data_IF_585385589285
#
_entry.id   IF_585385589285
#
_cell.length_a   1.000
_cell.length_b   1.000
_cell.length_c   1.000
_cell.angle_alpha   90.00
_cell.angle_beta   90.00
_cell.angle_gamma   90.00
#
_symmetry.space_group_name_H-M   'P 1'
#
loop_
_entity.id
_entity.type
_entity.pdbx_description
1 polymer ?
#
# COMPACT_ATOMS: atom_id res chain seq x y z
N UNK A 1 -20.86 4.82 -12.67
CA UNK A 1 -20.83 3.68 -11.79
C UNK A 1 -20.45 4.19 -10.58
N UNK A 2 -22.03 3.78 -9.17
CA UNK A 2 -21.98 4.53 -8.12
C UNK A 2 -20.32 4.42 -7.34
N UNK A 3 -20.07 4.96 -6.53
CA UNK A 3 -19.01 4.72 -6.22
C UNK A 3 -18.72 3.72 -4.78
N UNK A 4 -18.17 2.36 -4.79
CA UNK A 4 -18.37 1.72 -3.45
C UNK A 4 -18.49 2.46 -2.14
N UNK A 5 -19.16 2.32 -1.67
CA UNK A 5 -19.09 2.90 0.01
C UNK A 5 -18.63 1.62 1.18
N UNK A 6 -17.42 1.99 1.59
CA UNK A 6 -17.07 1.23 3.00
C UNK A 6 -17.74 1.41 3.84
N UNK A 7 -18.07 0.46 4.85
CA UNK A 7 -18.58 0.89 6.55
C UNK A 7 -17.48 0.63 7.67
N UNK A 8 -18.17 1.56 8.06
CA UNK A 8 -16.86 1.55 9.23
C UNK A 8 -18.25 1.84 10.63
N UNK A 9 -17.49 0.96 11.38
CA UNK A 9 -18.56 0.50 12.85
C UNK A 9 -17.61 0.87 13.88
N UNK A 10 -18.21 1.65 15.09
CA UNK A 10 -17.89 2.15 16.11
C UNK A 10 -18.88 1.98 17.28
N UNK A 11 -19.02 0.90 18.11
CA UNK A 11 -19.59 0.43 18.97
C UNK A 11 -21.25 0.47 18.26
N UNK A 12 -22.42 0.99 18.80
CA UNK A 12 -23.66 0.88 17.54
C UNK A 12 -24.13 2.07 16.78
N UNK A 13 -22.36 2.45 16.20
CA UNK A 13 -22.42 3.47 15.35
C UNK A 13 -22.09 2.95 13.55
N UNK A 14 -22.75 3.25 12.68
CA UNK A 14 -21.78 2.32 11.60
C UNK A 14 -21.86 4.17 10.64
N UNK A 15 -20.71 4.28 10.07
CA UNK A 15 -20.41 5.13 9.30
C UNK A 15 -20.04 4.99 8.11
N UNK A 16 -20.69 5.58 7.09
CA UNK A 16 -20.76 5.08 5.21
C UNK A 16 -19.75 6.25 4.74
N UNK A 17 -18.80 5.49 3.90
CA UNK A 17 -17.82 6.22 3.68
C UNK A 17 -16.83 5.93 2.20
N UNK A 18 -16.88 7.07 1.45
CA UNK A 18 -16.30 6.87 -0.21
C UNK A 18 -14.68 6.98 -0.26
N UNK A 19 -13.98 6.06 -0.42
CA UNK A 19 -12.49 6.06 -0.06
C UNK A 19 -12.28 6.53 -1.78
N UNK A 20 -11.51 7.91 -1.37
CA UNK A 20 -10.27 8.42 -2.40
C UNK A 20 -8.95 8.71 -2.29
N UNK A 21 -8.29 7.62 -3.00
CA UNK A 21 -6.89 7.86 -2.69
C UNK A 21 -5.86 8.89 -3.08
N UNK A 22 -5.58 9.63 -1.95
CA UNK A 22 -4.62 10.63 -1.92
C UNK A 22 -3.13 9.97 -3.03
N UNK A 23 -2.80 10.85 -3.97
CA UNK A 23 -1.52 9.97 -4.71
C UNK A 23 -0.80 11.09 -4.94
N UNK A 24 0.75 11.43 -4.81
CA UNK A 24 1.66 12.10 -5.17
C UNK A 24 1.25 12.78 -6.59
N UNK A 25 0.81 11.87 -7.54
CA UNK A 25 1.34 12.33 -8.65
C UNK A 25 0.02 13.53 -9.35
N UNK A 26 -0.44 13.15 -8.16
CA UNK A 26 -2.31 14.43 -8.59
C UNK A 26 -2.21 15.27 -7.58
N UNK A 27 -1.42 15.22 -6.53
CA UNK A 27 -0.59 16.47 -5.92
C UNK A 27 0.41 17.06 -6.42
N UNK A 28 1.71 16.94 -7.14
CA UNK A 28 2.64 17.59 -7.50
C UNK A 28 2.67 17.29 -8.59
N UNK A 29 1.88 16.42 -9.62
CA UNK A 29 2.02 15.79 -10.60
C UNK A 29 3.16 15.05 -11.19
N UNK A 30 3.13 14.68 -12.22
CA UNK A 30 3.82 13.50 -12.89
C UNK A 30 5.17 13.91 -14.24
N UNK A 31 6.14 13.31 -14.15
CA UNK A 31 6.51 13.05 -15.62
C UNK A 31 6.79 12.01 -16.24
N UNK A 32 6.67 12.08 -17.34
CA UNK A 32 7.30 10.57 -17.91
C UNK A 32 8.00 10.62 -18.83
N UNK A 33 9.02 9.51 -18.96
CA UNK A 33 9.96 9.59 -19.90
C UNK A 33 9.13 8.57 -21.42
N UNK A 34 9.15 9.13 -22.69
CA UNK A 34 8.77 8.42 -23.91
C UNK A 34 9.56 8.30 -24.86
N UNK A 35 10.75 7.36 -25.23
CA UNK A 35 11.39 6.76 -26.21
C UNK A 35 10.82 6.55 -27.28
N UNK A 36 11.67 7.46 -27.98
CA UNK A 36 11.28 7.22 -29.60
C UNK A 36 12.55 6.46 -30.64
N UNK A 37 12.25 5.61 -31.02
CA UNK A 37 13.82 5.36 -32.76
C UNK A 37 13.63 6.50 -33.58
N UNK A 38 14.77 6.14 -34.17
CA UNK A 38 14.97 6.94 -35.61
C UNK A 38 13.72 6.99 -36.34
N UNK A 39 12.68 6.60 -36.42
CA UNK A 39 11.74 6.18 -37.15
C UNK A 39 10.72 7.11 -36.54
N UNK A 40 10.53 7.65 -35.43
CA UNK A 40 9.64 8.39 -34.35
C UNK A 40 8.54 7.04 -33.79
N UNK A 41 9.11 5.99 -33.81
CA UNK A 41 8.02 5.13 -33.24
C UNK A 41 8.40 4.47 -32.11
N UNK A 42 7.31 4.77 -31.02
CA UNK A 42 7.65 4.38 -29.18
C UNK A 42 8.73 3.23 -28.82
N UNK A 43 9.66 2.91 -28.60
CA UNK A 43 10.11 2.03 -27.86
C UNK A 43 9.25 1.46 -26.92
N UNK A 44 9.73 -0.09 -26.88
CA UNK A 44 9.25 -1.13 -25.67
C UNK A 44 10.18 -1.68 -24.87
N UNK A 45 10.11 -1.64 -23.56
CA UNK A 45 10.99 -2.65 -23.11
C UNK A 45 11.27 -3.98 -23.02
N UNK A 46 12.61 -4.40 -23.27
CA UNK A 46 12.54 -5.97 -23.81
C UNK A 46 13.65 -6.46 -22.58
N UNK A 47 13.92 -7.87 -22.00
CA UNK A 47 14.59 -8.18 -21.37
C UNK A 47 15.45 -9.69 -22.03
N UNK A 48 16.77 -9.41 -21.92
CA UNK A 48 17.61 -10.47 -21.95
C UNK A 48 17.73 -11.09 -21.30
N UNK A 49 17.90 -12.90 -21.27
CA UNK A 49 18.01 -13.65 -20.47
C UNK A 49 18.95 -14.56 -20.42
N UNK A 50 19.58 -14.98 -21.47
CA UNK A 50 20.77 -15.91 -21.88
C UNK A 50 21.78 -15.40 -22.70
N UNK A 51 21.52 -14.10 -22.98
CA UNK A 51 22.38 -13.33 -23.89
C UNK A 51 21.95 -13.20 -25.04
N UNK A 52 21.40 -14.36 -25.82
CA UNK A 52 21.07 -14.46 -27.20
C UNK A 52 19.94 -14.25 -27.56
N UNK A 53 18.46 -14.08 -26.59
CA UNK A 53 17.53 -13.78 -27.28
C UNK A 53 16.72 -12.72 -26.39
N UNK A 54 16.24 -11.94 -27.28
CA UNK A 54 15.56 -10.45 -26.68
C UNK A 54 13.80 -11.22 -26.27
N UNK A 55 13.47 -10.64 -25.38
CA UNK A 55 12.48 -11.36 -24.78
C UNK A 55 11.71 -10.11 -24.87
N UNK A 56 10.39 -10.03 -25.56
CA UNK A 56 9.18 -8.91 -25.38
C UNK A 56 8.73 -9.04 -23.89
N UNK A 57 7.94 -8.20 -23.41
CA UNK A 57 7.10 -8.35 -22.43
C UNK A 57 5.99 -9.42 -22.61
N UNK A 58 5.99 -10.58 -21.43
CA UNK A 58 5.01 -11.32 -21.80
C UNK A 58 5.67 -12.80 -21.91
N UNK A 59 7.04 -12.60 -22.29
CA UNK A 59 7.83 -13.64 -22.79
C UNK A 59 8.25 -14.40 -21.94
N UNK A 60 8.56 -14.06 -20.15
CA UNK A 60 8.44 -15.36 -19.52
C UNK A 60 6.70 -14.94 -18.05
N UNK A 61 7.28 -15.93 -17.66
CA UNK A 61 6.27 -16.49 -16.37
C UNK A 61 6.96 -17.35 -15.30
N UNK A 62 6.37 -16.91 -14.18
CA UNK A 62 6.43 -17.40 -12.65
C UNK A 62 5.68 -18.58 -13.32
N UNK A 63 5.92 -19.84 -12.98
CA UNK A 63 5.08 -21.50 -12.57
C UNK A 63 5.20 -21.77 -11.38
N UNK A 64 4.38 -22.03 -10.46
CA UNK A 64 4.85 -22.64 -9.24
C UNK A 64 4.39 -24.16 -9.15
N UNK A 65 5.18 -25.45 -8.90
CA UNK A 65 5.06 -26.81 -9.02
C UNK A 65 4.74 -27.18 -7.99
N UNK A 66 4.21 -28.29 -7.47
CA UNK A 66 4.25 -28.91 -5.95
C UNK A 66 5.60 -30.24 -6.46
N UNK A 67 5.19 -31.13 -4.99
CA UNK A 67 6.57 -31.84 -4.86
C UNK A 67 6.81 -32.85 -5.72
N UNK A 68 5.61 -33.60 -6.52
CA UNK A 68 5.09 -34.01 -7.77
C UNK A 68 5.80 -33.43 -9.16
N UNK A 69 5.85 -32.02 -9.02
CA UNK A 69 6.21 -31.80 -10.58
C UNK A 69 5.06 -31.11 -10.94
N UNK A 70 4.04 -31.47 -10.74
CA UNK A 70 2.85 -31.04 -11.29
C UNK A 70 2.40 -29.28 -10.76
N UNK A 71 1.75 -28.49 -12.25
CA UNK A 71 1.84 -27.27 -11.85
C UNK A 71 0.33 -26.68 -10.70
N UNK A 72 0.94 -25.82 -10.01
CA UNK A 72 0.24 -25.07 -9.05
C UNK A 72 -0.58 -24.15 -9.52
N UNK A 73 -1.95 -23.99 -9.92
CA UNK A 73 -2.54 -22.59 -9.71
C UNK A 73 -2.59 -21.75 -8.76
N UNK A 74 -2.42 -20.35 -8.60
CA UNK A 74 -2.16 -19.40 -7.34
C UNK A 74 -3.35 -19.13 -6.64
N UNK A 75 -4.59 -19.69 -7.90
CA UNK A 75 -5.83 -19.64 -7.15
C UNK A 75 -6.19 -20.72 -6.26
N UNK A 76 -5.72 -21.74 -6.13
CA UNK A 76 -5.83 -22.44 -5.41
C UNK A 76 -5.04 -22.83 -3.98
N UNK A 77 -4.21 -21.72 -4.37
CA UNK A 77 -3.23 -21.19 -2.65
C UNK A 77 -3.93 -21.53 -1.40
N UNK A 78 -3.97 -21.55 -0.34
CA UNK A 78 -4.31 -21.53 0.73
C UNK A 78 -3.93 -20.60 1.39
N UNK A 79 -3.65 -19.63 2.22
CA UNK A 79 -2.97 -19.00 3.37
C UNK A 79 -2.95 -20.28 4.75
N UNK A 80 -1.44 -20.48 5.25
CA UNK A 80 -1.27 -21.12 6.30
C UNK A 80 -0.45 -20.21 7.43
N UNK A 81 -0.77 -20.25 8.76
CA UNK A 81 -0.07 -19.53 10.17
C UNK A 81 1.06 -20.32 10.19
N UNK A 82 2.04 -19.56 11.51
CA UNK A 82 3.72 -19.87 11.61
C UNK A 82 3.42 -21.70 11.81
N UNK A 83 2.02 -22.24 12.34
CA UNK A 83 1.69 -23.53 13.05
C UNK A 83 1.42 -24.47 11.97
N UNK A 84 1.10 -24.01 10.71
CA UNK A 84 1.05 -24.55 8.97
C UNK A 84 -0.51 -24.85 9.66
N UNK A 85 -1.80 -24.15 9.86
CA UNK A 85 -3.07 -24.48 10.34
C UNK A 85 -3.37 -23.32 9.27
N UNK A 86 -4.05 -23.85 8.54
CA UNK A 86 -5.15 -22.90 7.25
C UNK A 86 -5.98 -21.96 7.83
N UNK A 87 -5.61 -20.56 7.48
CA UNK A 87 -5.98 -19.40 8.19
C UNK A 87 -7.69 -19.01 6.81
N UNK A 88 -8.29 -18.18 7.25
CA UNK A 88 -9.27 -17.49 6.58
C UNK A 88 -8.57 -16.07 5.44
N UNK A 89 -8.96 -15.25 4.65
CA UNK A 89 -9.13 -14.46 4.33
C UNK A 89 -9.85 -13.21 5.05
N UNK A 90 -9.35 -11.84 5.56
CA UNK A 90 -10.07 -11.14 6.13
C UNK A 90 -10.63 -10.31 5.08
N UNK A 91 -11.91 -10.46 5.18
CA UNK A 91 -12.84 -9.99 4.08
C UNK A 91 -12.42 -8.18 3.55
N UNK A 92 -13.22 -7.78 2.96
CA UNK A 92 -13.02 -6.51 1.97
C UNK A 92 -13.83 -5.37 2.74
N UNK A 93 -13.36 -4.27 3.13
CA UNK A 93 -14.33 -3.18 3.62
C UNK A 93 -15.53 -2.55 2.76
N UNK A 94 -15.50 -3.06 1.99
CA UNK A 94 -16.64 -2.92 1.10
C UNK A 94 -17.99 -4.16 0.84
N UNK A 95 -17.11 -5.35 1.43
CA UNK A 95 -18.13 -6.31 2.07
C UNK A 95 -18.99 -6.68 3.21
N UNK A 96 -17.76 -6.69 4.46
CA UNK A 96 -18.10 -6.65 6.18
C UNK A 96 -17.37 -4.98 6.79
N UNK A 97 -18.37 -4.40 7.44
CA UNK A 97 -18.04 -3.12 7.99
C UNK A 97 -17.07 -3.37 8.91
N UNK A 98 -15.68 -3.06 8.82
CA UNK A 98 -14.58 -2.95 9.96
C UNK A 98 -14.66 -2.02 10.87
N UNK A 99 -14.43 -3.08 12.20
CA UNK A 99 -14.63 -2.27 13.39
C UNK A 99 -13.33 -1.20 13.73
N UNK A 100 -14.18 -0.31 14.11
CA UNK A 100 -13.15 0.87 15.11
C UNK A 100 -12.57 0.47 16.14
N UNK A 101 -11.97 0.15 16.54
CA UNK A 101 -11.01 0.52 17.77
C UNK A 101 -10.07 1.71 18.23
N UNK A 102 -10.34 1.84 19.44
CA UNK A 102 -9.29 3.18 20.52
C UNK A 102 -8.06 2.55 19.82
N UNK A 103 -7.11 3.56 19.49
CA UNK A 103 -5.59 2.75 19.48
C UNK A 103 -4.90 4.22 20.30
N UNK A 104 -3.11 4.36 20.28
CA UNK A 104 -2.39 5.16 20.66
C UNK A 104 -1.96 5.97 19.75
N UNK A 105 -1.27 6.82 20.03
CA UNK A 105 -0.30 7.66 19.24
C UNK A 105 1.08 6.96 18.58
N UNK A 106 1.44 5.93 19.84
CA UNK A 106 2.48 5.09 19.22
C UNK A 106 2.54 3.79 18.24
N UNK A 107 1.75 3.31 18.36
CA UNK A 107 0.71 2.42 17.57
C UNK A 107 0.54 2.92 16.45
N UNK A 108 0.38 4.37 15.97
CA UNK A 108 -0.01 4.77 14.84
C UNK A 108 1.23 5.94 14.31
N UNK A 109 2.06 5.93 15.36
CA UNK A 109 3.96 6.35 14.63
C UNK A 109 4.41 4.97 14.10
N UNK A 110 4.46 3.76 14.71
CA UNK A 110 4.93 2.76 14.26
C UNK A 110 4.59 1.69 13.13
N UNK A 111 3.40 2.93 12.44
CA UNK A 111 2.85 2.87 11.28
C UNK A 111 3.61 2.70 9.62
N UNK A 112 4.24 1.80 8.99
CA UNK A 112 5.05 2.07 7.93
C UNK A 112 3.71 1.90 6.82
N UNK A 113 3.65 3.44 6.36
CA UNK A 113 2.22 4.24 5.60
C UNK A 113 2.24 3.02 4.06
N UNK A 114 1.59 2.78 3.92
CA UNK A 114 1.26 2.22 1.85
C UNK A 114 0.65 3.23 1.41
N UNK A 115 -0.51 3.79 2.17
CA UNK A 115 -1.57 4.80 1.15
C UNK A 115 -2.33 5.25 2.60
N UNK A 116 -2.93 6.49 1.80
CA UNK A 116 -3.54 7.09 1.91
C UNK A 116 -4.55 7.80 1.62
N UNK A 117 -6.24 7.49 2.30
CA UNK A 117 -7.10 7.82 1.58
C UNK A 117 -7.80 9.17 2.46
N UNK A 118 -8.33 9.63 1.52
CA UNK A 118 -9.58 10.84 2.20
C UNK A 118 -10.89 10.09 2.12
N UNK A 119 -11.61 10.20 3.00
CA UNK A 119 -13.26 9.45 3.52
C UNK A 119 -14.21 10.36 3.20
N UNK A 120 -14.59 10.49 2.18
CA UNK A 120 -15.80 10.91 1.70
C UNK A 120 -17.16 10.46 3.00
N UNK A 121 -17.25 10.95 3.93
CA UNK A 121 -18.21 10.27 4.47
C UNK A 121 -19.56 10.86 4.36
N UNK A 122 -20.87 9.61 3.96
CA UNK A 122 -22.12 10.43 3.67
C UNK A 122 -22.90 10.38 4.66
N UNK A 123 -23.17 9.66 5.87
CA UNK A 123 -23.37 9.52 7.01
C UNK A 123 -23.00 9.84 8.07
N UNK A 124 -23.26 10.04 9.36
CA UNK A 124 -21.97 10.33 10.77
C UNK A 124 -21.11 11.26 10.58
N UNK A 125 -21.27 12.00 9.59
CA UNK A 125 -19.55 13.07 9.19
C UNK A 125 -19.23 14.04 10.48
N UNK A 126 -20.14 14.38 11.37
CA UNK A 126 -19.93 15.72 12.18
C UNK A 126 -19.51 14.76 13.88
N UNK A 127 -19.98 13.61 13.89
CA UNK A 127 -19.50 12.53 14.96
C UNK A 127 -18.66 11.95 15.26
N UNK A 128 -17.91 11.49 13.86
CA UNK A 128 -16.85 11.04 13.73
C UNK A 128 -15.45 11.94 13.82
N UNK A 129 -16.13 13.48 13.53
CA UNK A 129 -15.13 14.42 13.72
C UNK A 129 -15.30 14.83 15.21
N UNK A 130 -16.00 15.21 15.58
CA UNK A 130 -16.40 15.54 17.17
C UNK A 130 -15.62 14.29 18.23
N UNK A 131 -15.13 13.35 17.69
CA UNK A 131 -14.59 11.88 18.14
C UNK A 131 -12.88 11.77 17.66
N UNK A 132 -12.82 12.56 16.87
CA UNK A 132 -11.39 12.77 16.31
C UNK A 132 -10.59 13.94 16.76
N UNK A 133 -11.35 15.06 16.33
CA UNK A 133 -10.86 16.38 17.07
C UNK A 133 -10.68 16.22 18.80
N UNK A 134 -11.14 15.44 19.41
CA UNK A 134 -11.01 14.85 20.56
C UNK A 134 -9.65 14.62 20.79
N UNK A 135 -8.37 14.13 20.10
CA UNK A 135 -7.71 13.48 20.03
C UNK A 135 -7.35 12.27 19.94
N UNK A 136 -8.78 11.38 19.69
CA UNK A 136 -9.20 10.19 20.21
C UNK A 136 -8.41 9.55 18.63
N UNK A 137 -7.29 8.49 18.41
CA UNK A 137 -7.10 8.08 17.40
C UNK A 137 -7.79 6.42 17.29
N UNK A 138 -8.28 6.42 15.86
CA UNK A 138 -9.23 4.70 16.18
C UNK A 138 -8.07 3.94 15.06
N UNK A 139 -7.86 2.87 15.11
CA UNK A 139 -7.25 1.92 14.56
C UNK A 139 -8.59 0.72 13.47
N UNK A 140 -8.53 0.28 12.63
CA UNK A 140 -9.09 -1.05 12.10
C UNK A 140 -8.40 -1.55 10.90
N UNK A 141 -8.92 -2.69 10.93
CA UNK A 141 -8.15 -4.00 9.35
C UNK A 141 -8.97 -2.91 8.17
N UNK A 142 -7.69 -3.10 7.27
CA UNK A 142 -8.39 -2.35 6.03
C UNK A 142 -7.74 -3.52 4.97
N UNK A 143 -8.83 -3.73 4.30
CA UNK A 143 -8.59 -4.62 3.00
C UNK A 143 -9.32 -4.59 1.87
N UNK A 144 -8.43 -3.45 0.65
CA UNK A 144 -9.15 -3.43 -0.32
C UNK A 144 -9.86 -4.37 -1.09
N UNK A 145 -9.01 -5.64 -1.23
CA UNK A 145 -9.79 -7.10 -1.51
C UNK A 145 -9.63 -7.98 -0.34
N UNK A 146 -10.61 -8.77 -0.48
CA UNK A 146 -10.30 -9.90 0.53
C UNK A 146 -9.01 -10.53 0.19
N UNK A 147 -8.20 -10.96 2.20
CA UNK A 147 -6.68 -11.05 1.99
C UNK A 147 -6.84 -11.83 2.61
N UNK A 148 -5.44 -11.98 3.02
CA UNK A 148 -5.14 -13.68 4.48
C UNK A 148 -4.13 -12.41 5.40
N UNK A 149 -3.96 -10.94 4.61
CA UNK A 149 -2.75 -10.25 5.27
C UNK A 149 -3.44 -8.73 5.69
N UNK A 150 -4.30 -8.70 6.16
CA UNK A 150 -4.85 -7.51 6.34
C UNK A 150 -4.11 -6.43 6.74
N UNK A 151 -3.89 -5.22 6.09
CA UNK A 151 -3.08 -4.26 6.57
C UNK A 151 -4.22 -3.14 7.89
N UNK A 152 -2.98 -2.46 8.55
CA UNK A 152 -3.77 -1.84 9.58
C UNK A 152 -4.24 -0.50 9.03
N UNK A 153 -4.95 0.49 9.57
CA UNK A 153 -5.47 1.94 8.97
C UNK A 153 -5.92 2.64 10.59
N UNK A 154 -5.25 3.69 10.37
CA UNK A 154 -5.63 4.62 11.66
C UNK A 154 -6.36 5.85 10.61
N UNK A 155 -7.77 6.34 11.54
CA UNK A 155 -8.13 7.60 11.09
C UNK A 155 -7.72 8.42 11.91
N UNK A 156 -7.78 9.65 10.86
CA UNK A 156 -7.16 11.32 11.64
C UNK A 156 -7.80 11.93 10.92
N UNK A 157 -8.04 13.24 11.41
CA UNK A 157 -9.17 14.76 11.26
C UNK A 157 -7.84 15.95 11.16
N UNK A 158 -8.22 16.20 9.58
CA UNK A 158 -7.19 17.76 9.39
C UNK A 158 -8.39 18.54 8.60
N UNK A 159 -8.25 19.71 9.02
CA UNK A 159 -9.12 20.92 8.42
C UNK A 159 -10.85 20.08 8.30
N UNK A 160 -11.43 19.28 8.95
CA UNK A 160 -12.95 18.71 8.69
C UNK A 160 -13.06 17.96 7.82
N UNK A 161 -12.01 17.21 7.57
CA UNK A 161 -11.65 16.15 6.74
C UNK A 161 -11.48 15.08 7.37
N UNK A 162 -11.96 14.07 6.75
CA UNK A 162 -11.52 12.53 7.39
C UNK A 162 -10.66 11.81 6.72
N UNK A 163 -9.04 11.09 7.02
CA UNK A 163 -8.11 10.40 6.28
C UNK A 163 -8.28 9.07 7.21
N UNK A 164 -7.89 8.10 6.47
CA UNK A 164 -7.87 6.71 7.02
C UNK A 164 -5.92 6.74 5.62
N UNK A 165 -5.32 6.83 6.70
CA UNK A 165 -3.78 5.96 6.79
C UNK A 165 -3.53 4.63 7.05
N UNK A 166 -3.25 4.31 6.06
CA UNK A 166 -2.87 2.46 5.24
C UNK A 166 -1.83 1.89 5.46
N UNK A 167 -1.64 0.60 6.21
CA UNK A 167 -0.09 0.67 6.14
C UNK A 167 0.09 -0.93 7.28
N UNK A 168 1.48 -1.26 7.52
CA UNK A 168 1.84 -2.88 8.14
C UNK A 168 2.16 -1.96 9.18
N UNK A 169 2.29 -2.54 10.69
CA UNK A 169 2.86 -1.95 11.68
C UNK A 169 4.28 -3.30 11.48
N UNK A 170 4.92 -1.70 12.17
CA UNK A 170 6.47 -2.15 12.16
C UNK A 170 6.96 -2.24 13.53
N UNK A 171 7.73 -3.00 13.65
CA UNK A 171 8.46 -3.60 15.18
C UNK A 171 9.42 -2.77 14.89
N UNK A 172 10.00 -1.71 15.54
CA UNK A 172 10.94 -0.87 15.63
C UNK A 172 11.85 -1.47 16.99
N UNK A 173 13.27 -2.06 16.44
CA UNK A 173 13.92 -2.39 17.20
C UNK A 173 15.35 -1.06 17.30
N UNK A 174 15.67 -0.66 18.39
CA UNK A 174 16.74 0.53 18.61
C UNK A 174 18.13 -0.68 17.75
N UNK A 175 18.47 -0.04 17.17
CA UNK A 175 20.26 -0.83 16.79
C UNK A 175 20.98 0.59 17.57
N UNK A 176 21.94 -0.21 18.43
CA UNK A 176 22.95 0.77 19.53
C UNK A 176 23.94 0.63 18.48
N UNK A 177 24.96 1.82 19.06
CA UNK A 177 26.01 1.82 17.63
C UNK A 177 26.97 0.37 17.75
N UNK A 178 26.89 -0.16 18.75
CA UNK A 178 27.38 -1.52 18.93
C UNK A 178 26.96 -2.55 17.65
N UNK A 179 25.39 -2.92 17.18
CA UNK A 179 25.63 -3.32 15.54
C UNK A 179 25.39 -2.27 14.98
N UNK A 180 26.04 -1.23 14.68
CA UNK A 180 26.71 -0.96 13.12
C UNK A 180 26.72 -2.29 11.92
N UNK A 181 26.16 -2.61 10.90
CA UNK A 181 26.40 -3.72 9.82
C UNK A 181 27.13 -2.47 9.40
N UNK A 182 28.21 -3.51 9.50
CA UNK A 182 29.29 -2.87 8.29
C UNK A 182 28.61 -2.15 6.88
N UNK A 183 29.35 -0.88 6.67
CA UNK A 183 28.84 0.05 5.22
C UNK A 183 29.07 -1.06 4.08
N UNK A 184 28.44 -1.74 3.55
CA UNK A 184 28.10 -2.01 2.14
C UNK A 184 29.21 -1.03 1.53
N UNK A 185 30.12 -1.44 0.70
CA UNK A 185 30.96 -0.35 0.33
C UNK A 185 29.69 0.21 -1.20
N UNK A 186 29.86 1.35 -1.42
CA UNK A 186 29.24 1.57 -2.00
C UNK A 186 29.96 1.14 -3.83
N UNK A 187 28.63 0.41 -4.15
CA UNK A 187 28.75 -0.21 -5.09
C UNK A 187 29.10 1.07 -6.33
N UNK A 188 30.08 0.98 -7.20
CA UNK A 188 30.63 2.21 -7.73
C UNK A 188 29.57 2.31 -8.59
N UNK A 189 28.78 3.20 -8.65
CA UNK A 189 27.98 4.08 -9.32
C UNK A 189 27.52 3.40 -10.66
N UNK A 190 26.32 2.53 -10.35
CA UNK A 190 25.34 2.20 -11.76
C UNK A 190 24.71 2.81 -11.93
N UNK A 191 25.40 4.01 -12.80
CA UNK A 191 24.35 4.75 -12.91
C UNK A 191 23.23 5.01 -12.64
N UNK A 192 22.96 5.73 -11.45
CA UNK A 192 21.19 6.63 -11.21
C UNK A 192 21.15 7.67 -12.01
N UNK A 193 20.62 7.22 -13.15
CA UNK A 193 19.23 7.88 -14.57
C UNK A 193 18.31 8.68 -13.23
N UNK A 194 18.53 9.09 -12.07
CA UNK A 194 17.56 9.40 -11.41
C UNK A 194 17.79 10.20 -10.23
N UNK A 195 18.35 11.09 -10.56
CA UNK A 195 18.58 12.44 -9.58
C UNK A 195 18.84 13.79 -10.30
N UNK A 196 19.12 14.31 -11.74
CA UNK A 196 19.75 15.62 -12.32
C UNK A 196 18.18 16.09 -12.95
N UNK A 197 17.40 16.90 -11.93
CA UNK A 197 16.86 17.73 -12.40
C UNK A 197 15.51 18.29 -11.80
N UNK A 198 15.96 18.52 -10.21
CA UNK A 198 15.26 19.16 -9.54
C UNK A 198 15.45 20.58 -9.16
N UNK A 199 15.54 21.67 -10.23
CA UNK A 199 15.61 22.91 -10.50
C UNK A 199 15.17 23.57 -9.46
N UNK A 200 15.47 23.92 -7.88
CA UNK A 200 14.83 24.41 -7.40
C UNK A 200 15.12 26.50 -7.73
N UNK A 201 15.26 26.77 -8.60
CA UNK A 201 16.05 27.89 -8.76
C UNK A 201 14.57 29.02 -9.63
N UNK A 202 13.06 28.81 -9.77
CA UNK A 202 12.32 29.49 -9.86
C UNK A 202 11.34 29.73 -9.10
N UNK A 203 11.98 31.09 -8.17
CA UNK A 203 10.83 32.15 -7.58
C UNK A 203 11.37 33.49 -7.88
#
# INVERSE_FOLDING_TARGET
MMARLASLKLNDKVFSAGLVKLDRKKIYGWTKLDIFDDEDQPCSLASISDGQHVLPPGSTALAGFNKKGEYVSKSSLVGVDDNGKRVEKVPSIFVEPATLTKSDLDDYLSLNVKSIYQLAITEGKEELLKLLEGGNIYRFLFNYRADYDADDAFLLTSEGEVFAVVGKQADLEFIGIENKEEEVPDDPEGEDLEDEDFDFGML
#
